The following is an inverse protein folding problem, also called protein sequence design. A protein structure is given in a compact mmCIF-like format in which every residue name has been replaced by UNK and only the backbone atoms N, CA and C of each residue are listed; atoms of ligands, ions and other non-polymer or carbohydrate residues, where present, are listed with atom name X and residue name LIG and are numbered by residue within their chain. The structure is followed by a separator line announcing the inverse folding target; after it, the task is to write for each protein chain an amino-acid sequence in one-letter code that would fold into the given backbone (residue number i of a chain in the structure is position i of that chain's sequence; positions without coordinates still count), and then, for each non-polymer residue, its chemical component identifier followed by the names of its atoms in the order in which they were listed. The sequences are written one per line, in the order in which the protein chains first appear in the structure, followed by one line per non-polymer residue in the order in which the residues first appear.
data_IF_754612691779
#
_entry.id   IF_754612691779
#
_cell.length_a   1.000
_cell.length_b   1.000
_cell.length_c   1.000
_cell.angle_alpha   90.00
_cell.angle_beta   90.00
_cell.angle_gamma   90.00
#
_symmetry.space_group_name_H-M   'P 1'
#
loop_
_entity.id
_entity.type
_entity.pdbx_description
1 polymer ?
#
# COMPACT_ATOMS: atom_id res chain seq x y z
N UNK A 1 -17.60 -14.09 -36.39
CA UNK A 1 -17.50 -15.82 -35.80
C UNK A 1 -15.91 -16.04 -36.66
N UNK A 2 -14.92 -16.32 -35.43
CA UNK A 2 -14.40 -17.07 -35.46
C UNK A 2 -13.39 -17.71 -34.53
N UNK A 3 -14.34 -18.83 -34.03
CA UNK A 3 -13.88 -19.97 -32.81
C UNK A 3 -12.50 -20.66 -33.17
N UNK A 4 -11.74 -20.71 -31.69
CA UNK A 4 -10.96 -21.55 -31.85
C UNK A 4 -11.58 -22.26 -30.62
N UNK A 5 -11.84 -23.42 -30.21
CA UNK A 5 -11.60 -24.62 -29.29
C UNK A 5 -10.05 -24.70 -29.09
N UNK A 6 -8.72 -25.24 -28.44
CA UNK A 6 -7.83 -26.17 -28.09
C UNK A 6 -8.04 -26.15 -26.40
N UNK A 7 -8.57 -27.41 -26.12
CA UNK A 7 -8.27 -28.27 -24.83
C UNK A 7 -7.06 -28.90 -25.10
N UNK A 8 -6.69 -29.07 -23.77
CA UNK A 8 -4.77 -29.28 -23.43
C UNK A 8 -4.91 -30.13 -22.22
N UNK A 9 -5.17 -31.75 -21.61
CA UNK A 9 -5.13 -32.69 -20.76
C UNK A 9 -3.85 -32.38 -20.07
N UNK A 10 -3.69 -32.02 -18.44
CA UNK A 10 -2.29 -32.60 -17.84
C UNK A 10 -2.80 -33.48 -16.90
N UNK A 11 -1.86 -34.25 -16.19
CA UNK A 11 -2.03 -35.39 -15.48
C UNK A 11 -1.33 -35.12 -14.37
N UNK A 12 -1.71 -35.71 -13.28
CA UNK A 12 -1.10 -36.50 -11.60
C UNK A 12 -0.35 -35.57 -11.13
N UNK A 13 -0.43 -35.97 -9.89
CA UNK A 13 0.45 -35.75 -8.35
C UNK A 13 -0.13 -36.35 -7.20
N UNK A 14 -0.28 -37.48 -6.83
CA UNK A 14 -0.17 -37.90 -5.56
C UNK A 14 0.97 -37.36 -4.60
N UNK A 15 0.46 -36.73 -3.73
CA UNK A 15 1.61 -36.39 -2.45
C UNK A 15 1.68 -37.38 -1.29
N UNK A 16 2.14 -37.40 -0.60
CA UNK A 16 2.21 -38.62 0.11
C UNK A 16 2.20 -38.34 2.04
N UNK A 17 1.55 -38.68 2.83
CA UNK A 17 1.94 -37.87 3.88
C UNK A 17 3.27 -39.30 4.73
N UNK A 18 3.12 -38.51 6.26
CA UNK A 18 3.71 -39.01 7.38
C UNK A 18 4.63 -38.01 8.00
N UNK A 19 5.19 -38.56 9.36
CA UNK A 19 3.90 -38.06 10.39
C UNK A 19 4.80 -37.27 11.22
N UNK A 20 4.59 -36.94 12.49
CA UNK A 20 5.17 -35.59 13.72
C UNK A 20 6.39 -36.55 14.30
N UNK A 21 7.55 -35.64 14.90
CA UNK A 21 8.52 -35.92 15.59
C UNK A 21 7.94 -35.14 16.53
N UNK A 22 7.55 -35.50 17.92
CA UNK A 22 7.56 -34.73 19.42
C UNK A 22 8.76 -35.03 20.33
N UNK A 23 9.86 -33.87 20.73
CA UNK A 23 11.06 -33.92 21.00
C UNK A 23 10.69 -32.92 22.32
N UNK A 24 10.42 -33.23 23.66
CA UNK A 24 11.72 -33.18 24.53
C UNK A 24 11.53 -31.72 25.41
N UNK A 25 10.99 -31.74 26.06
CA UNK A 25 10.85 -30.62 27.22
C UNK A 25 12.11 -31.20 27.98
N UNK A 26 13.06 -29.90 28.62
CA UNK A 26 14.49 -29.83 29.69
C UNK A 26 14.34 -28.60 29.55
N UNK A 27 13.85 -28.21 30.58
CA UNK A 27 14.66 -27.64 31.85
C UNK A 27 15.90 -26.85 31.99
N UNK A 28 15.83 -25.70 32.32
CA UNK A 28 16.78 -24.83 32.85
C UNK A 28 15.88 -23.33 33.23
N UNK A 29 15.32 -23.97 34.25
CA UNK A 29 15.17 -22.83 35.38
C UNK A 29 16.17 -22.17 36.17
N UNK A 30 17.06 -21.34 36.57
CA UNK A 30 17.95 -20.89 37.13
C UNK A 30 18.56 -19.14 36.99
N UNK A 31 17.95 -18.47 37.80
CA UNK A 31 17.90 -16.91 37.60
C UNK A 31 19.60 -16.37 37.46
N UNK A 32 19.65 -15.18 37.53
CA UNK A 32 19.18 -13.95 38.27
C UNK A 32 18.36 -13.03 37.73
N UNK A 33 16.93 -12.42 38.34
CA UNK A 33 16.26 -11.53 38.28
C UNK A 33 17.45 -10.75 38.80
N UNK A 34 17.60 -9.48 37.90
CA UNK A 34 18.25 -8.22 38.19
C UNK A 34 17.22 -7.16 37.64
N UNK A 35 16.59 -6.80 38.47
CA UNK A 35 15.65 -5.66 38.59
C UNK A 35 16.31 -4.26 37.85
N UNK A 36 15.83 -4.52 36.78
CA UNK A 36 16.02 -2.94 36.39
C UNK A 36 15.29 -2.44 36.86
N UNK A 37 14.96 -1.04 37.10
CA UNK A 37 14.72 0.02 38.06
C UNK A 37 13.43 0.65 37.18
N UNK A 38 12.41 0.65 36.87
CA UNK A 38 11.36 1.44 36.29
C UNK A 38 11.89 2.99 36.84
N UNK A 39 12.60 3.67 36.30
CA UNK A 39 12.60 4.87 36.28
C UNK A 39 12.70 6.03 35.38
N UNK A 40 11.84 6.56 35.18
CA UNK A 40 12.24 8.17 34.13
C UNK A 40 12.73 7.93 33.07
N UNK A 41 12.32 7.93 31.47
CA UNK A 41 12.42 8.22 30.64
C UNK A 41 11.74 9.02 29.86
N UNK A 42 10.56 9.54 30.39
CA UNK A 42 10.84 10.81 29.76
C UNK A 42 10.20 10.82 27.85
N UNK A 43 8.89 11.36 28.10
CA UNK A 43 7.88 11.44 26.86
C UNK A 43 9.02 12.65 26.24
N UNK A 44 9.53 12.35 25.01
CA UNK A 44 10.12 13.13 24.13
C UNK A 44 9.93 12.76 22.48
N UNK A 45 8.64 13.25 22.28
CA UNK A 45 8.59 12.99 21.03
C UNK A 45 10.21 13.72 20.12
N UNK A 46 10.25 12.45 18.79
CA UNK A 46 10.75 13.06 17.84
C UNK A 46 10.92 11.42 16.95
N UNK A 47 10.74 11.15 15.56
CA UNK A 47 10.72 10.61 14.49
C UNK A 47 12.26 9.42 14.59
N UNK A 48 12.47 8.77 14.69
CA UNK A 48 13.87 8.04 14.29
C UNK A 48 13.34 6.85 13.62
N UNK A 49 13.81 6.92 12.29
CA UNK A 49 13.80 5.76 11.18
C UNK A 49 15.29 5.01 11.91
N UNK A 50 15.42 3.78 12.74
CA UNK A 50 16.28 2.86 12.74
C UNK A 50 15.85 1.71 12.44
N UNK A 51 16.81 1.12 10.66
CA UNK A 51 16.61 -0.42 10.49
C UNK A 51 17.51 -0.88 11.36
N UNK A 52 16.98 -1.77 12.27
CA UNK A 52 17.54 -2.81 12.62
C UNK A 52 16.69 -4.00 11.99
N UNK A 53 17.95 -4.65 11.67
CA UNK A 53 17.68 -6.11 10.50
C UNK A 53 18.43 -7.09 11.74
N UNK A 54 17.52 -7.25 12.65
CA UNK A 54 17.66 -8.54 13.34
C UNK A 54 16.63 -10.10 12.74
N UNK A 55 17.12 -10.43 11.94
CA UNK A 55 15.92 -11.38 11.45
C UNK A 55 15.97 -12.48 12.61
N UNK A 56 14.73 -12.68 13.26
CA UNK A 56 14.09 -13.72 13.57
C UNK A 56 12.46 -13.88 12.79
N UNK A 57 13.10 -14.92 11.75
CA UNK A 57 11.98 -15.01 10.75
C UNK A 57 11.23 -16.45 11.45
N UNK A 58 10.19 -16.07 12.17
CA UNK A 58 8.89 -17.09 12.33
C UNK A 58 7.31 -15.97 12.43
N UNK A 59 7.84 -14.70 12.34
CA UNK A 59 6.43 -13.79 11.58
C UNK A 59 7.09 -13.22 10.22
N UNK A 60 6.12 -13.25 9.04
CA UNK A 60 6.65 -12.10 8.13
C UNK A 60 6.45 -10.71 8.15
N UNK A 61 7.18 -10.11 8.44
CA UNK A 61 6.87 -8.61 9.43
C UNK A 61 6.15 -8.18 7.80
N UNK A 62 5.17 -7.32 7.66
CA UNK A 62 4.10 -6.78 6.73
C UNK A 62 5.44 -6.08 5.96
N UNK A 63 5.51 -6.27 4.71
CA UNK A 63 6.26 -5.11 3.66
C UNK A 63 5.94 -3.33 3.89
N UNK A 64 6.97 -3.41 4.53
CA UNK A 64 6.91 -1.68 4.85
C UNK A 64 6.89 -0.96 3.82
N UNK A 65 5.56 -0.54 3.47
CA UNK A 65 5.72 0.60 1.84
C UNK A 65 6.03 1.79 2.65
N UNK A 66 6.32 2.47 1.05
CA UNK A 66 6.42 4.08 1.33
C UNK A 66 5.24 4.98 2.76
N UNK A 67 6.31 5.83 3.77
CA UNK A 67 5.57 6.57 4.24
C UNK A 67 5.81 8.36 3.99
N UNK A 68 4.65 8.93 3.06
CA UNK A 68 5.36 10.17 2.94
C UNK A 68 4.68 11.46 2.17
N UNK A 69 5.20 12.47 1.46
CA UNK A 69 4.71 13.44 0.44
C UNK A 69 4.99 12.82 -0.71
N UNK A 70 3.94 12.71 -1.66
CA UNK A 70 3.72 12.39 -2.99
C UNK A 70 5.06 13.67 -3.64
N UNK A 71 6.63 13.11 -3.72
CA UNK A 71 7.13 14.15 -4.26
C UNK A 71 8.35 13.74 -5.32
N UNK A 72 8.91 14.64 -5.63
CA UNK A 72 10.28 13.45 -6.43
C UNK A 72 10.90 12.07 -6.28
N UNK A 73 10.75 12.54 -5.26
CA UNK A 73 11.35 11.04 -4.45
C UNK A 73 10.77 9.42 -4.93
N UNK A 74 8.96 10.02 -4.67
CA UNK A 74 8.38 8.85 -4.42
C UNK A 74 7.92 8.39 -6.14
N UNK A 75 7.60 9.98 -6.85
CA UNK A 75 7.14 10.31 -8.21
C UNK A 75 8.24 9.75 -9.07
N UNK A 76 9.41 9.68 -9.31
CA UNK A 76 10.43 9.30 -10.26
C UNK A 76 10.52 7.71 -10.24
N UNK A 77 10.03 6.91 -9.71
CA UNK A 77 10.11 5.84 -9.54
C UNK A 77 8.75 5.13 -8.68
N UNK A 78 7.69 5.37 -9.36
CA UNK A 78 6.88 4.97 -8.69
C UNK A 78 6.70 3.44 -8.22
N UNK A 79 7.27 2.52 -9.17
CA UNK A 79 7.13 0.75 -9.71
C UNK A 79 8.04 0.18 -8.53
N UNK A 80 8.74 0.85 -8.11
CA UNK A 80 9.68 -0.02 -6.85
C UNK A 80 8.70 -0.36 -5.44
N UNK A 81 7.70 0.21 -5.96
CA UNK A 81 6.37 0.24 -4.57
C UNK A 81 5.89 -0.99 -5.29
N UNK A 82 5.30 -1.50 -6.44
CA UNK A 82 4.36 -1.91 -6.88
C UNK A 82 4.03 -3.59 -5.80
N UNK A 83 2.68 -3.74 -5.65
CA UNK A 83 2.20 -4.71 -4.66
C UNK A 83 2.30 -4.65 -3.22
N UNK A 84 2.86 -2.94 -3.33
CA UNK A 84 3.12 -2.39 -1.29
C UNK A 84 2.02 -1.72 -1.27
N UNK A 85 2.41 -1.47 0.26
CA UNK A 85 0.79 -0.27 0.61
C UNK A 85 1.80 0.64 0.90
N UNK A 86 1.40 1.52 0.75
CA UNK A 86 2.13 2.84 0.84
C UNK A 86 1.07 4.03 1.69
N UNK A 87 1.71 4.92 2.00
CA UNK A 87 0.43 6.15 2.83
C UNK A 87 1.44 7.15 1.98
N UNK A 88 0.82 7.84 1.61
CA UNK A 88 0.98 8.99 0.82
C UNK A 88 0.22 10.28 1.15
N UNK A 89 0.77 11.66 1.28
CA UNK A 89 0.25 12.39 1.73
C UNK A 89 0.54 13.75 0.19
N UNK A 90 -0.56 13.95 -0.16
CA UNK A 90 -0.77 14.73 -1.57
C UNK A 90 -1.83 16.05 -1.63
N UNK A 91 -1.84 16.84 -2.74
CA UNK A 91 -3.13 17.66 -2.86
C UNK A 91 -4.01 16.73 -3.67
N UNK A 92 -5.07 16.75 -4.02
CA UNK A 92 -6.24 16.39 -4.66
C UNK A 92 -6.43 17.19 -6.05
N UNK A 93 -5.59 16.80 -7.01
CA UNK A 93 -5.71 17.21 -8.41
C UNK A 93 -7.10 17.51 -9.02
N UNK A 94 -7.81 16.29 -9.32
CA UNK A 94 -9.00 16.09 -10.10
C UNK A 94 -9.79 15.15 -9.85
N UNK A 95 -10.99 15.62 -9.64
CA UNK A 95 -12.06 14.21 -9.52
C UNK A 95 -12.48 13.90 -10.47
N UNK A 96 -12.13 12.30 -10.64
CA UNK A 96 -12.87 11.64 -12.13
C UNK A 96 -14.17 10.96 -11.54
N UNK A 97 -14.58 11.13 -10.63
CA UNK A 97 -15.62 9.92 -10.27
C UNK A 97 -16.05 10.12 -8.53
N UNK A 98 -17.23 9.26 -8.49
CA UNK A 98 -16.70 8.68 -6.94
C UNK A 98 -16.05 8.01 -6.28
N UNK A 99 -15.39 6.86 -7.80
CA UNK A 99 -14.51 6.00 -6.61
C UNK A 99 -13.42 6.38 -7.49
N UNK A 100 -13.09 7.88 -7.95
CA UNK A 100 -11.63 7.86 -8.64
C UNK A 100 -11.26 9.33 -8.31
N UNK A 101 -10.04 9.38 -8.23
CA UNK A 101 -9.10 10.86 -8.20
C UNK A 101 -7.93 10.84 -8.24
N UNK A 102 -6.94 11.92 -8.98
CA UNK A 102 -5.98 12.23 -8.90
C UNK A 102 -5.15 12.76 -7.81
N UNK A 103 -4.18 12.93 -7.35
CA UNK A 103 -3.11 13.28 -6.92
C UNK A 103 -1.99 14.10 -7.44
N UNK A 104 -1.48 15.19 -7.58
CA UNK A 104 -0.91 16.06 -7.66
C UNK A 104 0.19 16.34 -6.35
N UNK A 105 1.53 15.77 -6.62
CA UNK A 105 2.75 16.53 -5.56
C UNK A 105 2.27 17.83 -4.40
N UNK A 106 2.83 18.07 -3.38
CA UNK A 106 2.59 19.61 -2.39
C UNK A 106 3.19 20.68 -3.38
N UNK A 107 3.35 22.04 -3.00
CA UNK A 107 3.44 22.83 -3.97
C UNK A 107 5.18 22.72 -3.84
N UNK A 108 5.38 23.17 -5.50
CA UNK A 108 6.71 23.07 -6.05
C UNK A 108 7.74 21.89 -6.16
N UNK A 109 6.38 20.54 -6.47
CA UNK A 109 6.62 19.25 -7.10
C UNK A 109 6.60 19.67 -8.78
N UNK A 110 7.21 18.42 -9.75
CA UNK A 110 6.81 18.50 -11.20
C UNK A 110 6.42 16.98 -11.21
N UNK A 111 5.99 16.29 -10.17
CA UNK A 111 5.76 14.87 -10.34
C UNK A 111 4.12 14.57 -11.49
N UNK A 112 3.84 14.13 -12.18
CA UNK A 112 2.96 13.57 -12.98
C UNK A 112 1.37 13.32 -12.06
N UNK A 113 0.70 13.57 -12.23
CA UNK A 113 -0.74 13.14 -11.54
C UNK A 113 -0.89 11.88 -11.72
N UNK A 114 -0.66 10.91 -10.04
CA UNK A 114 -1.10 9.59 -9.78
C UNK A 114 -2.85 9.46 -9.46
N UNK A 115 -2.93 8.88 -10.31
CA UNK A 115 -4.44 7.88 -10.61
C UNK A 115 -4.53 6.89 -9.30
N UNK A 116 -5.64 8.04 -8.55
CA UNK A 116 -6.19 6.84 -7.22
C UNK A 116 -7.58 6.21 -7.47
N UNK A 117 -8.08 5.11 -6.90
CA UNK A 117 -9.23 4.52 -7.14
C UNK A 117 -9.46 3.89 -5.85
N UNK A 118 -10.43 4.05 -5.70
CA UNK A 118 -11.11 2.76 -4.42
C UNK A 118 -12.66 3.11 -4.16
N UNK A 119 -13.42 1.84 -3.63
CA UNK A 119 -15.01 2.05 -3.39
C UNK A 119 -14.85 3.73 -2.47
N UNK A 120 -16.25 4.05 -3.15
CA UNK A 120 -16.41 5.80 -2.55
C UNK A 120 -14.92 6.31 -2.09
N UNK A 121 -13.72 6.14 -2.67
CA UNK A 121 -13.17 6.78 -2.38
C UNK A 121 -12.84 8.59 -2.33
N UNK A 122 -13.35 8.89 -3.33
CA UNK A 122 -13.49 10.56 -4.23
C UNK A 122 -14.56 11.25 -3.07
N UNK A 123 -15.68 10.25 -2.04
CA UNK A 123 -16.54 11.01 -1.82
C UNK A 123 -16.61 11.84 -0.63
N UNK A 124 -16.75 13.07 -1.06
CA UNK A 124 -16.83 14.65 0.49
C UNK A 124 -15.24 14.81 -0.16
N UNK A 125 -14.67 14.78 -1.05
CA UNK A 125 -13.38 15.46 -1.54
C UNK A 125 -13.47 16.86 -2.40
N UNK A 126 -12.31 17.78 -2.18
CA UNK A 126 -12.48 18.91 -3.04
C UNK A 126 -11.40 18.82 -3.88
N UNK A 127 -11.15 19.51 -5.12
CA UNK A 127 -9.56 20.13 -5.80
C UNK A 127 -8.91 21.07 -5.48
N UNK A 128 -8.09 20.50 -4.77
CA UNK A 128 -6.94 21.22 -4.16
C UNK A 128 -6.76 21.07 -2.38
N UNK A 129 -7.64 20.34 -1.95
CA UNK A 129 -7.59 19.31 -0.74
C UNK A 129 -6.38 18.60 -0.56
N UNK A 130 -5.68 18.85 0.34
CA UNK A 130 -5.04 17.82 0.91
C UNK A 130 -5.25 16.95 2.11
N UNK A 131 -5.02 15.69 1.40
CA UNK A 131 -5.46 14.43 1.69
C UNK A 131 -4.13 13.26 2.19
N UNK A 132 -3.82 12.66 2.70
CA UNK A 132 -3.71 11.60 3.27
C UNK A 132 -4.07 10.01 2.52
N UNK A 133 -3.40 9.21 1.43
CA UNK A 133 -4.03 8.89 1.07
C UNK A 133 -3.27 7.19 1.40
N UNK A 134 -3.81 6.12 2.41
CA UNK A 134 -2.79 4.97 2.10
C UNK A 134 -3.44 3.90 1.46
N UNK A 135 -3.07 3.26 0.55
CA UNK A 135 -3.31 2.43 -0.69
C UNK A 135 -2.03 1.40 -0.72
N UNK A 136 -2.31 0.10 -1.75
CA UNK A 136 -1.25 -0.60 -2.86
C UNK A 136 -1.45 0.02 -3.82
N UNK A 137 0.23 0.26 -4.13
CA UNK A 137 0.49 0.17 -5.43
C UNK A 137 0.66 -0.29 -6.24
N UNK A 138 -0.49 -0.68 -7.13
CA UNK A 138 -0.73 -1.45 -8.80
C UNK A 138 -0.74 -1.16 -9.79
N UNK A 139 0.63 -1.97 -10.85
CA UNK A 139 0.85 -1.85 -12.35
C UNK A 139 0.85 -3.15 -13.57
N UNK A 140 0.39 -3.12 -14.28
CA UNK A 140 -0.45 -1.56 -14.76
C UNK A 140 -1.77 -1.14 -14.30
N UNK A 141 -2.50 0.15 -15.29
CA UNK A 141 -3.30 0.17 -15.24
C UNK A 141 -4.16 -0.02 -15.79
N UNK A 142 -5.13 -0.86 -15.59
CA UNK A 142 -6.58 -1.28 -16.72
C UNK A 142 -7.46 -1.71 -16.18
N UNK A 143 -8.60 -0.21 -16.70
CA UNK A 143 -9.44 -0.17 -16.28
C UNK A 143 -10.56 -1.06 -16.22
N UNK A 144 -10.86 -2.26 -16.77
CA UNK A 144 -11.61 -3.44 -17.11
C UNK A 144 -11.57 -4.68 -15.90
N UNK A 145 -10.21 -4.39 -15.36
CA UNK A 145 -9.13 -5.09 -14.19
C UNK A 145 -9.66 -4.51 -13.01
N UNK A 146 -9.46 -3.25 -13.18
CA UNK A 146 -9.56 -2.53 -11.30
C UNK A 146 -11.39 -2.63 -11.64
N UNK A 147 -11.85 -2.27 -12.21
CA UNK A 147 -13.28 -2.37 -12.34
C UNK A 147 -13.93 -4.11 -11.54
N UNK A 148 -13.12 -4.99 -12.23
CA UNK A 148 -13.35 -6.34 -11.93
C UNK A 148 -13.03 -7.10 -10.77
N UNK A 149 -11.81 -6.16 -9.88
CA UNK A 149 -10.99 -6.35 -8.50
C UNK A 149 -12.05 -6.14 -7.67
N UNK A 150 -12.29 -4.39 -8.04
CA UNK A 150 -12.60 -3.72 -7.20
C UNK A 150 -14.33 -3.53 -6.89
N UNK A 151 -15.19 -4.04 -7.82
CA UNK A 151 -16.50 -4.11 -8.09
C UNK A 151 -16.94 -2.65 -8.54
N UNK A 152 -16.49 -2.04 -8.80
CA UNK A 152 -16.74 -0.86 -9.34
C UNK A 152 -17.05 -0.30 -10.48
N UNK A 153 -17.15 0.80 -10.99
CA UNK A 153 -17.81 1.17 -12.21
C UNK A 153 -16.73 2.28 -12.63
N UNK A 154 -15.84 2.62 -13.49
CA UNK A 154 -15.04 3.46 -13.85
C UNK A 154 -15.58 3.97 -15.31
N UNK A 155 -16.44 5.02 -15.25
CA UNK A 155 -17.10 5.19 -16.87
C UNK A 155 -16.41 6.62 -17.49
N UNK A 156 -15.78 7.39 -16.89
CA UNK A 156 -15.64 8.64 -17.50
C UNK A 156 -14.29 8.23 -18.67
N UNK A 157 -13.87 8.80 -19.69
CA UNK A 157 -12.88 8.64 -20.92
C UNK A 157 -11.40 9.32 -20.19
N UNK A 158 -11.48 9.93 -18.86
CA UNK A 158 -10.13 10.47 -18.23
C UNK A 158 -9.15 8.99 -17.71
N UNK A 159 -10.10 7.90 -17.49
CA UNK A 159 -9.10 6.80 -17.62
C UNK A 159 -8.18 6.14 -18.76
N UNK A 160 -8.45 6.88 -19.90
CA UNK A 160 -7.56 6.71 -20.85
C UNK A 160 -6.06 7.00 -21.39
N UNK A 161 -6.08 8.29 -20.30
CA UNK A 161 -4.86 8.98 -20.38
C UNK A 161 -3.91 7.86 -19.24
N UNK A 162 -4.61 7.17 -18.69
CA UNK A 162 -3.91 6.87 -17.13
C UNK A 162 -3.27 5.13 -17.64
N UNK A 163 -4.14 4.35 -18.76
CA UNK A 163 -3.82 2.87 -19.15
C UNK A 163 -2.36 2.71 -19.58
N UNK A 164 -2.01 1.83 -18.89
CA UNK A 164 -0.52 1.42 -18.22
C UNK A 164 0.36 1.94 -17.49
N UNK A 165 -0.06 2.96 -17.06
CA UNK A 165 0.39 3.34 -15.69
C UNK A 165 0.24 3.00 -14.11
N UNK A 166 1.38 3.13 -13.61
CA UNK A 166 1.31 3.16 -12.46
C UNK A 166 0.07 3.73 -11.52
N UNK A 167 -0.86 3.19 -10.49
CA UNK A 167 -1.64 3.68 -10.09
C UNK A 167 -1.89 3.03 -8.20
N UNK A 168 -3.06 3.86 -7.50
CA UNK A 168 -2.91 3.99 -6.18
C UNK A 168 -4.72 3.04 -6.21
N UNK A 169 -4.30 1.69 -5.69
CA UNK A 169 -5.61 1.54 -5.03
C UNK A 169 -5.72 1.84 -3.74
N UNK A 170 -6.76 2.56 -3.58
CA UNK A 170 -6.64 3.27 -1.73
C UNK A 170 -8.00 2.72 -0.66
N UNK A 171 -7.03 2.21 0.66
CA UNK A 171 -8.12 1.32 1.19
C UNK A 171 -8.51 2.46 2.17
N UNK A 172 -7.84 3.64 2.33
CA UNK A 172 -8.45 4.75 3.04
C UNK A 172 -8.02 6.25 2.51
N UNK A 173 -8.73 7.41 2.59
CA UNK A 173 -8.65 8.49 2.68
C UNK A 173 -8.66 9.74 4.00
N UNK A 174 -7.76 10.08 4.05
CA UNK A 174 -7.28 10.78 5.62
C UNK A 174 -7.85 11.99 4.76
N UNK A 175 -8.38 12.99 5.10
CA UNK A 175 -8.89 14.42 4.90
C UNK A 175 -8.72 15.35 6.54
N UNK A 176 -8.39 14.88 7.48
CA UNK A 176 -7.60 15.68 8.96
C UNK A 176 -6.59 15.98 8.69
N UNK A 177 -5.93 15.66 7.69
CA UNK A 177 -4.68 16.67 7.47
C UNK A 177 -4.09 17.80 7.97
N UNK A 178 -3.67 17.98 8.86
CA UNK A 178 -3.78 19.74 9.87
C UNK A 178 -2.75 20.30 8.44
N UNK A 179 -3.75 21.65 7.91
CA UNK A 179 -3.32 22.62 6.93
C UNK A 179 -2.32 22.78 8.06
N UNK A 180 -1.00 22.96 7.87
CA UNK A 180 -0.29 24.45 8.61
C UNK A 180 -0.29 25.76 8.49
N UNK A 181 -1.29 26.02 9.32
CA UNK A 181 -1.40 27.69 8.79
C UNK A 181 -0.01 28.59 8.78
N UNK A 182 0.63 28.90 7.48
CA UNK A 182 1.49 29.53 7.58
C UNK A 182 1.22 31.11 8.10
#
# INVERSE_FOLDING_TARGET
MRTHRFATVAVAGTLALSPLALTACGDDTAGPEEGVSVGDIQEEDEADAGADTGADVTDVPPAFGYTGTYDDGFGADPNQYVGQTVTVSATVNELIGPNAFTIAGTANTSVPALLVIGEDSASGLESGQVVQVSGTVEDPFNEATAEGDLGIELTDDAFLDFQGDVYLVADSVDTSVPIEDE
#
